data_IF_734190929869
#
_entry.id   IF_734190929869
#
_cell.length_a   1.000
_cell.length_b   1.000
_cell.length_c   1.000
_cell.angle_alpha   90.00
_cell.angle_beta   90.00
_cell.angle_gamma   90.00
#
_symmetry.space_group_name_H-M   'P 1'
#
loop_
_entity.id
_entity.type
_entity.pdbx_description
1 polymer ?
#
# COMPACT_ATOMS: atom_id res chain seq x y z
N UNK A 1 3.78 8.23 -5.82
CA UNK A 1 2.63 7.46 -6.50
C UNK A 1 1.78 7.47 -5.68
N UNK A 2 0.31 7.47 -5.75
CA UNK A 2 -1.06 7.77 -5.22
C UNK A 2 -1.28 5.99 -4.47
N UNK A 3 -1.51 5.80 -3.93
CA UNK A 3 -2.04 3.87 -3.39
C UNK A 3 -2.82 3.19 -3.96
N UNK A 4 -2.02 1.78 -4.08
CA UNK A 4 -1.99 1.00 -5.85
C UNK A 4 -3.25 0.53 -6.04
N UNK A 5 -4.61 0.52 -5.09
CA UNK A 5 -5.58 0.02 -5.82
C UNK A 5 -6.67 0.69 -6.25
N UNK A 6 -6.17 2.77 -5.89
CA UNK A 6 -7.25 3.75 -6.44
C UNK A 6 -7.30 3.80 -8.19
N UNK A 7 -6.66 3.16 -8.91
CA UNK A 7 -6.75 2.85 -10.13
C UNK A 7 -7.00 1.10 -10.56
N UNK A 8 -6.58 0.23 -10.02
CA UNK A 8 -5.66 -0.98 -10.21
C UNK A 8 -7.32 -2.34 -9.73
N UNK A 9 -7.92 -1.63 -8.79
CA UNK A 9 -8.82 -2.57 -8.61
C UNK A 9 -9.94 -2.88 -9.37
N UNK A 10 -10.12 -4.62 -9.63
CA UNK A 10 -12.03 -4.01 -10.57
C UNK A 10 -13.05 -3.56 -9.91
N UNK A 11 -12.98 -2.77 -10.08
CA UNK A 11 -14.89 -2.42 -9.59
C UNK A 11 -15.97 -3.36 -10.20
N UNK A 12 -16.45 -4.10 -9.27
CA UNK A 12 -17.10 -5.29 -9.16
C UNK A 12 -16.75 -6.28 -10.32
N UNK A 13 -16.67 -7.31 -9.17
CA UNK A 13 -16.89 -8.54 -9.92
C UNK A 13 -18.26 -8.94 -9.58
N UNK A 14 -18.96 -9.66 -10.74
CA UNK A 14 -20.40 -9.84 -11.47
C UNK A 14 -20.76 -10.96 -9.82
N UNK A 15 -20.23 -11.60 -9.09
CA UNK A 15 -20.50 -12.40 -7.60
C UNK A 15 -19.59 -11.98 -6.88
N UNK A 16 -19.81 -11.34 -5.69
CA UNK A 16 -18.59 -11.72 -4.39
C UNK A 16 -18.58 -13.80 -3.95
N UNK A 17 -17.43 -13.69 -3.77
CA UNK A 17 -17.13 -14.86 -3.33
C UNK A 17 -16.90 -16.18 -4.45
N UNK A 18 -17.07 -15.93 -5.33
CA UNK A 18 -17.11 -16.93 -6.69
C UNK A 18 -15.79 -17.04 -7.23
N UNK A 19 -15.84 -17.99 -7.98
CA UNK A 19 -14.23 -18.15 -8.63
C UNK A 19 -13.59 -17.28 -9.94
N UNK A 20 -15.04 -16.97 -10.10
CA UNK A 20 -14.83 -15.50 -11.14
C UNK A 20 -13.93 -14.16 -10.48
N UNK A 21 -13.95 -14.16 -9.42
CA UNK A 21 -14.02 -12.94 -8.53
C UNK A 21 -12.49 -12.70 -8.34
N UNK A 22 -11.70 -14.57 -8.06
CA UNK A 22 -10.64 -15.27 -7.55
C UNK A 22 -9.76 -14.86 -8.89
N UNK A 23 -10.23 -15.37 -9.93
CA UNK A 23 -9.71 -14.93 -11.27
C UNK A 23 -9.55 -13.53 -11.48
N UNK A 24 -10.67 -12.53 -11.23
CA UNK A 24 -10.67 -11.26 -11.90
C UNK A 24 -9.26 -10.51 -10.67
N UNK A 25 -9.37 -11.07 -9.54
CA UNK A 25 -8.21 -10.58 -8.60
C UNK A 25 -6.88 -10.55 -8.86
N UNK A 26 -6.87 -12.02 -9.23
CA UNK A 26 -5.20 -12.44 -9.76
C UNK A 26 -5.26 -11.90 -11.42
N UNK A 27 -5.69 -11.84 -12.27
CA UNK A 27 -5.66 -11.07 -13.65
C UNK A 27 -5.30 -9.28 -12.87
N UNK A 28 -6.03 -8.40 -11.90
CA UNK A 28 -5.80 -7.55 -11.47
C UNK A 28 -4.41 -7.13 -10.54
N UNK A 29 -4.08 -8.35 -9.96
CA UNK A 29 -2.46 -8.24 -9.40
C UNK A 29 -1.57 -8.15 -10.20
N UNK A 30 -1.66 -9.25 -11.29
CA UNK A 30 -0.46 -9.19 -12.37
C UNK A 30 -0.24 -8.01 -13.23
N UNK A 31 -1.90 -7.29 -13.67
CA UNK A 31 -1.77 -6.32 -14.59
C UNK A 31 -1.56 -5.23 -13.93
N UNK A 32 -1.42 -5.12 -12.27
CA UNK A 32 -1.06 -3.88 -11.41
C UNK A 32 0.31 -4.17 -11.45
N UNK A 33 1.14 -5.51 -10.93
CA UNK A 33 2.53 -5.82 -11.26
C UNK A 33 3.29 -5.04 -12.13
N UNK A 34 2.66 -5.25 -13.59
CA UNK A 34 3.43 -5.03 -14.95
C UNK A 34 3.54 -3.58 -14.88
N UNK A 35 2.98 -2.99 -13.95
CA UNK A 35 3.09 -1.38 -14.26
C UNK A 35 4.99 -1.04 -13.78
N UNK A 36 5.51 -0.41 -14.89
CA UNK A 36 6.91 -0.10 -14.97
C UNK A 36 7.51 0.88 -13.73
N UNK A 37 6.42 1.61 -13.46
CA UNK A 37 6.45 2.91 -12.26
C UNK A 37 7.50 1.99 -10.83
N UNK A 38 7.04 0.62 -10.74
CA UNK A 38 7.71 0.24 -9.31
C UNK A 38 9.13 -0.13 -9.55
N UNK A 39 10.05 -0.28 -10.93
CA UNK A 39 11.39 0.29 -10.71
C UNK A 39 11.79 1.93 -9.97
N UNK A 40 11.43 2.53 -9.96
CA UNK A 40 11.53 4.10 -9.38
C UNK A 40 11.12 4.01 -8.00
N UNK A 41 10.45 3.35 -7.18
CA UNK A 41 10.10 3.61 -5.75
C UNK A 41 11.09 2.89 -5.04
N UNK A 42 11.36 3.25 -3.80
CA UNK A 42 11.68 2.67 -2.87
C UNK A 42 10.84 1.81 -1.71
N UNK A 43 9.37 1.89 -1.44
CA UNK A 43 7.68 1.55 -1.67
C UNK A 43 6.85 1.59 -2.15
N UNK A 44 6.19 0.86 -1.18
CA UNK A 44 4.94 0.89 -1.51
C UNK A 44 3.42 1.78 -0.35
N UNK A 45 2.95 2.35 -0.62
CA UNK A 45 1.44 2.10 0.58
C UNK A 45 0.86 1.33 0.98
N UNK A 46 0.30 0.45 1.71
CA UNK A 46 0.36 -0.81 2.02
C UNK A 46 -1.26 -0.96 2.45
N UNK A 47 -1.23 0.17 3.53
CA UNK A 47 -1.91 0.85 4.42
C UNK A 47 -2.91 2.47 4.43
N UNK A 48 -3.97 2.75 4.22
CA UNK A 48 -4.58 3.90 4.38
C UNK A 48 -5.42 4.09 5.17
N UNK A 49 -5.45 5.05 6.01
CA UNK A 49 -6.45 5.14 6.78
C UNK A 49 -7.81 5.40 6.29
N UNK A 50 -7.88 5.57 5.42
CA UNK A 50 -9.11 5.85 4.74
C UNK A 50 -9.57 5.14 3.62
N UNK A 51 -8.57 3.85 3.28
CA UNK A 51 -9.12 3.15 2.51
C UNK A 51 -9.58 2.03 2.97
N UNK A 52 -10.77 0.52 2.45
CA UNK A 52 -11.16 -0.26 2.99
C UNK A 52 -10.68 -1.19 3.26
N UNK A 53 -10.41 -1.86 4.08
CA UNK A 53 -9.80 -3.57 4.14
C UNK A 53 -9.54 -4.23 3.21
N UNK A 54 -10.36 -4.20 2.20
CA UNK A 54 -9.96 -4.73 0.63
C UNK A 54 -9.28 -4.36 0.24
N UNK A 55 -8.94 -2.84 -0.09
CA UNK A 55 -8.48 -1.94 -0.91
C UNK A 55 -6.59 -2.01 0.09
N UNK A 56 -6.40 -2.36 0.84
CA UNK A 56 -5.41 -2.42 1.55
C UNK A 56 -4.65 -3.90 1.74
N UNK A 57 -5.58 -4.73 1.55
CA UNK A 57 -4.64 -6.55 1.30
C UNK A 57 -4.80 -6.38 -0.13
N UNK A 58 -5.15 -5.80 -1.09
CA UNK A 58 -4.80 -5.73 -2.24
C UNK A 58 -3.18 -5.18 -2.66
N UNK A 59 -3.11 -3.85 -1.76
CA UNK A 59 -2.43 -3.51 -2.18
C UNK A 59 -0.87 -3.77 -1.39
N UNK A 60 -1.39 -4.54 -0.03
CA UNK A 60 -0.26 -5.28 0.67
C UNK A 60 0.31 -6.99 0.21
N UNK A 61 -0.87 -7.37 -1.10
CA UNK A 61 -0.14 -8.56 -2.02
C UNK A 61 0.38 -8.19 -2.95
N UNK A 62 -0.03 -6.81 -3.55
CA UNK A 62 0.55 -6.40 -4.69
C UNK A 62 2.10 -6.07 -4.30
N UNK A 63 2.13 -5.53 -2.84
CA UNK A 63 3.71 -5.04 -2.72
C UNK A 63 4.63 -6.80 -2.28
N UNK A 64 3.72 -7.62 -1.99
CA UNK A 64 4.26 -8.85 -1.60
C UNK A 64 5.08 -9.27 -2.95
N UNK A 65 4.01 -9.40 -3.93
CA UNK A 65 4.97 -9.75 -4.82
C UNK A 65 5.75 -8.95 -5.96
N UNK A 66 5.58 -7.99 -5.72
CA UNK A 66 7.07 -6.91 -5.99
C UNK A 66 8.19 -6.81 -5.14
N UNK A 67 8.18 -7.66 -4.07
CA UNK A 67 9.61 -7.47 -3.34
C UNK A 67 9.47 -6.40 -2.61
N UNK A 68 8.81 -5.23 -2.61
CA UNK A 68 9.22 -4.07 -2.22
C UNK A 68 9.11 -3.89 -1.00
N UNK A 69 9.22 -2.75 0.39
CA UNK A 69 8.86 -2.39 0.97
C UNK A 69 7.77 -1.83 1.62
N UNK A 70 7.11 -1.84 2.74
CA UNK A 70 5.47 -1.63 3.04
C UNK A 70 5.87 -0.05 3.26
N UNK A 71 5.22 0.87 3.37
CA UNK A 71 4.50 2.06 4.45
C UNK A 71 3.34 2.18 4.23
N UNK A 72 3.31 3.14 5.71
CA UNK A 72 1.48 3.34 5.93
C UNK A 72 1.05 5.17 5.93
N UNK A 73 0.12 5.44 5.90
CA UNK A 73 -0.38 6.47 6.24
C UNK A 73 -1.54 7.00 6.51
N UNK A 74 -2.44 7.53 7.08
CA UNK A 74 -3.88 7.48 7.90
C UNK A 74 -3.84 8.81 7.23
N UNK A 75 -3.93 9.21 6.00
CA UNK A 75 -4.75 10.22 4.69
C UNK A 75 -5.50 11.42 5.36
N UNK A 76 -5.13 11.82 6.86
CA UNK A 76 -5.83 12.75 7.43
C UNK A 76 -6.26 13.51 6.78
N UNK A 77 -7.76 14.00 7.10
CA UNK A 77 -8.24 15.16 6.31
C UNK A 77 -9.14 15.78 7.84
N UNK A 78 -9.14 15.15 8.53
CA UNK A 78 -10.16 15.56 10.02
C UNK A 78 -9.20 14.88 11.21
N UNK A 79 -10.21 15.14 12.70
CA UNK A 79 -9.48 14.74 13.66
C UNK A 79 -8.95 13.00 13.97
N UNK A 80 -10.36 12.87 13.78
CA UNK A 80 -10.85 11.20 13.86
C UNK A 80 -10.25 10.54 12.83
N UNK A 81 -9.25 10.94 11.97
CA UNK A 81 -8.48 10.41 11.55
C UNK A 81 -6.89 9.88 11.59
N UNK A 82 -6.31 10.89 12.47
CA UNK A 82 -5.08 11.07 12.74
C UNK A 82 -4.70 9.67 13.44
N UNK A 83 -3.84 8.60 12.96
CA UNK A 83 -3.24 7.82 13.52
C UNK A 83 -3.57 6.49 13.68
N UNK A 84 -4.38 6.85 12.42
CA UNK A 84 -5.24 5.13 11.89
C UNK A 84 -4.31 4.34 11.41
N UNK A 85 -3.33 4.38 10.83
CA UNK A 85 -1.98 3.77 10.63
C UNK A 85 -1.19 5.24 10.56
N UNK A 86 0.06 4.30 10.55
CA UNK A 86 1.45 5.17 10.51
C UNK A 86 2.61 4.08 9.95
N UNK A 87 3.85 4.34 9.30
CA UNK A 87 5.34 4.17 9.08
C UNK A 87 5.79 4.00 10.50
N UNK A 88 6.03 3.05 11.14
CA UNK A 88 7.43 2.69 12.46
C UNK A 88 8.83 2.87 11.73
N UNK A 89 9.59 3.79 11.78
CA UNK A 89 11.28 3.89 11.48
C UNK A 89 11.71 2.89 12.97
N UNK A 90 12.81 2.15 12.17
CA UNK A 90 13.55 1.49 13.12
C UNK A 90 14.60 2.71 14.02
N UNK A 91 14.62 4.06 13.77
CA UNK A 91 15.82 5.01 13.86
C UNK A 91 14.34 6.00 13.93
N UNK A 92 14.76 6.81 14.87
CA UNK A 92 14.24 8.12 15.35
C UNK A 92 14.34 8.81 13.89
N UNK A 93 13.81 9.96 13.31
CA UNK A 93 13.81 10.64 12.00
C UNK A 93 13.27 12.23 12.60
N UNK A 94 14.32 13.05 12.60
CA UNK A 94 14.14 14.62 13.03
C UNK A 94 13.76 15.23 11.62
N UNK A 95 14.27 14.74 10.14
CA UNK A 95 14.03 15.81 9.19
C UNK A 95 13.95 14.87 8.13
N UNK A 96 13.85 15.72 6.74
CA UNK A 96 13.08 15.08 5.72
C UNK A 96 14.38 14.17 4.90
N UNK A 97 16.35 14.27 5.39
CA UNK A 97 17.38 14.07 4.95
C UNK A 97 16.95 12.35 5.59
N UNK A 98 17.07 12.51 7.08
CA UNK A 98 16.74 11.25 7.72
C UNK A 98 15.91 9.93 7.66
N UNK A 99 14.46 10.80 7.15
CA UNK A 99 13.58 10.13 5.99
C UNK A 99 13.90 9.35 5.18
N UNK A 100 14.60 10.63 4.02
CA UNK A 100 14.94 9.72 2.81
C UNK A 100 16.17 8.37 3.21
N UNK A 101 16.67 8.62 3.87
CA UNK A 101 18.06 7.69 4.84
C UNK A 101 17.41 6.29 5.05
N UNK A 102 16.34 5.99 5.98
CA UNK A 102 15.23 5.36 6.42
C UNK A 102 14.82 4.48 5.25
N UNK A 103 14.16 5.69 4.94
CA UNK A 103 13.31 4.97 3.25
C UNK A 103 14.15 4.53 2.33
N UNK A 104 15.57 4.93 2.08
CA UNK A 104 16.42 4.02 0.96
C UNK A 104 17.15 2.63 1.63
N UNK A 105 16.75 2.68 2.78
CA UNK A 105 17.79 1.57 3.74
C UNK A 105 16.74 0.48 4.00
N UNK A 106 15.36 0.74 3.98
CA UNK A 106 14.39 -0.72 3.89
C UNK A 106 13.99 -0.73 5.36
N UNK A 107 14.81 0.32 6.34
CA UNK A 107 14.60 0.29 7.86
C UNK A 107 13.10 0.96 8.59
N UNK A 108 12.08 0.31 8.05
CA UNK A 108 10.65 0.48 8.22
C UNK A 108 9.38 -0.39 8.07
N UNK A 109 8.75 -0.48 9.05
CA UNK A 109 7.13 -1.45 8.70
C UNK A 109 5.76 -0.29 8.75
N UNK A 110 4.52 -0.97 7.97
CA UNK A 110 3.84 -0.18 7.97
C UNK A 110 2.87 -0.30 9.44
N UNK A 111 2.25 0.17 10.20
CA UNK A 111 1.68 -0.25 11.40
C UNK A 111 0.29 0.54 11.49
N UNK A 112 -0.98 -0.26 11.68
CA UNK A 112 -2.43 0.16 11.94
C UNK A 112 -2.50 -0.14 13.38
N UNK A 113 -3.82 0.82 13.99
CA UNK A 113 -3.94 0.84 14.97
C UNK A 113 -5.51 0.37 15.24
#
# INVERSE_FOLDING_TARGET
AAHPHRRQLPWQPRREGGPDEASAWSEALEGAAANPAYRYVCAVETLNGRSSQRENDFSQELCRRLGLPAVAGSDAHQRDDLGRCATEFQRPVADVWELIAELKAGRFRPLSY
#
